data_IF_213057441443
#
_entry.id   IF_213057441443
#
_cell.length_a   1.000
_cell.length_b   1.000
_cell.length_c   1.000
_cell.angle_alpha   90.00
_cell.angle_beta   90.00
_cell.angle_gamma   90.00
#
_symmetry.space_group_name_H-M   'P 1'
#
loop_
_entity.id
_entity.type
_entity.pdbx_description
1 polymer ?
#
# COMPACT_ATOMS: atom_id res chain seq x y z
N UNK A 1 32.20 -5.94 -3.56
CA UNK A 1 30.85 -6.34 -4.54
C UNK A 1 30.51 -4.49 -4.57
N UNK A 2 30.73 -3.87 -5.20
CA UNK A 2 29.81 -2.31 -4.84
C UNK A 2 29.13 -2.26 -5.33
N UNK A 3 27.48 -2.62 -5.16
CA UNK A 3 25.67 -2.37 -5.76
C UNK A 3 26.02 -1.03 -5.90
N UNK A 4 25.76 -0.76 -7.23
CA UNK A 4 25.07 0.74 -7.39
C UNK A 4 23.58 0.23 -6.84
N UNK A 5 23.31 1.61 -5.78
CA UNK A 5 22.44 1.85 -5.23
C UNK A 5 21.16 3.12 -5.88
N UNK A 6 20.46 2.01 -6.62
CA UNK A 6 19.54 2.83 -7.85
C UNK A 6 18.26 3.29 -6.57
N UNK A 7 17.42 4.24 -6.66
CA UNK A 7 16.31 4.66 -6.41
C UNK A 7 14.80 3.98 -7.04
N UNK A 8 14.49 3.03 -6.20
CA UNK A 8 13.15 2.16 -6.34
C UNK A 8 12.36 2.75 -8.01
N UNK A 9 11.90 4.33 -7.59
CA UNK A 9 11.10 5.40 -7.88
C UNK A 9 11.54 5.80 -9.28
N UNK A 10 12.61 6.24 -9.03
CA UNK A 10 13.07 7.04 -10.65
C UNK A 10 14.45 5.89 -11.66
N UNK A 11 14.88 4.72 -11.03
CA UNK A 11 15.83 3.69 -11.48
C UNK A 11 17.11 4.87 -11.23
N UNK A 12 17.39 5.54 -10.89
CA UNK A 12 18.61 6.32 -11.07
C UNK A 12 19.52 5.99 -10.00
N UNK A 13 21.10 5.78 -10.12
CA UNK A 13 21.52 5.48 -9.30
C UNK A 13 21.41 7.00 -7.36
N UNK A 14 21.56 6.37 -6.80
CA UNK A 14 21.86 7.33 -5.86
C UNK A 14 23.56 7.44 -5.55
N UNK A 15 23.66 8.89 -5.45
CA UNK A 15 25.35 9.50 -5.57
C UNK A 15 25.55 9.74 -3.69
N UNK A 16 26.60 9.52 -2.95
CA UNK A 16 26.53 9.77 -1.99
C UNK A 16 26.97 11.60 -1.52
N UNK A 17 27.11 11.83 -2.47
CA UNK A 17 26.80 13.42 -2.41
C UNK A 17 25.29 14.03 -2.22
N UNK A 18 23.90 13.30 -2.66
CA UNK A 18 22.75 13.09 -2.68
C UNK A 18 22.19 13.32 -1.66
N UNK A 19 20.92 13.84 -1.42
CA UNK A 19 20.27 13.65 0.32
C UNK A 19 19.36 12.73 -0.39
N UNK A 20 19.59 11.28 0.37
CA UNK A 20 18.56 9.85 0.47
C UNK A 20 17.72 10.01 1.89
N UNK A 21 16.55 9.12 1.32
CA UNK A 21 15.51 8.97 2.46
C UNK A 21 15.51 7.24 2.76
N UNK A 22 15.84 6.58 3.42
CA UNK A 22 15.71 5.43 3.64
C UNK A 22 14.45 4.94 4.25
N UNK A 23 13.55 3.95 3.85
CA UNK A 23 12.14 3.45 4.19
C UNK A 23 12.89 2.85 6.51
N UNK A 24 12.14 2.89 7.13
CA UNK A 24 12.33 2.41 8.53
C UNK A 24 11.67 1.20 8.17
N UNK A 25 11.12 0.44 7.34
CA UNK A 25 10.51 -0.74 7.21
C UNK A 25 11.14 -1.95 6.18
N UNK A 26 11.53 -1.33 4.70
CA UNK A 26 12.13 -2.38 4.14
C UNK A 26 13.53 -1.79 3.66
N UNK A 27 14.14 -1.17 4.44
CA UNK A 27 15.38 0.00 3.94
C UNK A 27 16.01 0.56 2.92
N UNK A 28 14.46 0.29 1.94
CA UNK A 28 15.05 0.83 0.50
C UNK A 28 15.10 2.27 0.50
N UNK A 29 15.79 2.50 -0.35
CA UNK A 29 16.38 4.49 -0.26
C UNK A 29 16.11 5.21 -1.31
N UNK A 30 15.96 6.11 -1.40
CA UNK A 30 15.24 6.80 -2.38
C UNK A 30 16.13 8.15 -2.03
N UNK A 31 15.94 8.75 -3.35
CA UNK A 31 16.21 10.38 -3.43
C UNK A 31 15.36 10.81 -2.60
N UNK A 32 15.66 11.97 -1.90
CA UNK A 32 14.88 12.97 -0.83
C UNK A 32 13.80 13.48 -1.42
N UNK A 33 14.21 13.71 -2.94
CA UNK A 33 12.71 14.32 -4.08
C UNK A 33 11.77 12.89 -4.35
N UNK A 34 11.99 12.00 -4.62
CA UNK A 34 11.43 11.23 -5.32
C UNK A 34 10.58 10.46 -3.75
N UNK A 35 11.01 10.13 -2.61
CA UNK A 35 10.87 10.36 -1.44
C UNK A 35 9.41 11.00 -0.95
N UNK A 36 9.47 12.55 -0.76
CA UNK A 36 8.53 13.14 -1.16
C UNK A 36 7.39 13.15 -2.22
N UNK A 37 7.50 13.35 -3.30
CA UNK A 37 7.11 13.23 -4.22
C UNK A 37 6.05 11.61 -4.47
N UNK A 38 6.85 10.85 -4.10
CA UNK A 38 5.95 9.18 -3.83
C UNK A 38 4.86 9.43 -2.25
N UNK A 39 5.31 10.74 -1.54
CA UNK A 39 4.54 10.34 -0.22
C UNK A 39 4.98 9.26 1.13
N UNK A 40 6.30 8.77 0.82
CA UNK A 40 7.21 7.81 1.37
C UNK A 40 7.51 6.38 0.72
N UNK A 41 7.41 5.07 1.19
CA UNK A 41 7.92 3.87 0.83
C UNK A 41 7.49 3.81 -0.98
N UNK A 42 8.06 3.57 -1.49
CA UNK A 42 7.63 3.13 -3.32
C UNK A 42 7.58 1.55 -3.21
N UNK A 43 8.14 0.75 -2.66
CA UNK A 43 8.48 -1.02 -2.73
C UNK A 43 6.96 -1.74 -2.42
N UNK A 44 6.41 -1.91 -3.40
CA UNK A 44 5.84 -3.15 -3.19
C UNK A 44 5.85 -3.99 -2.48
N UNK A 45 4.96 -4.57 -1.53
CA UNK A 45 4.64 -5.37 0.06
C UNK A 45 5.84 -5.17 1.07
N UNK A 46 6.23 -3.28 0.99
CA UNK A 46 6.67 -2.91 1.85
C UNK A 46 5.35 -2.03 3.12
N UNK A 47 5.38 -2.41 4.31
CA UNK A 47 4.04 -2.24 5.44
C UNK A 47 3.74 -0.87 4.82
N UNK A 48 4.68 0.44 4.91
CA UNK A 48 4.62 1.54 4.76
C UNK A 48 4.16 1.99 3.04
N UNK A 49 3.75 1.14 2.36
CA UNK A 49 3.61 1.22 0.75
C UNK A 49 2.00 1.74 0.96
N UNK A 50 1.44 1.22 1.91
CA UNK A 50 -0.17 1.25 2.10
C UNK A 50 -0.47 2.81 2.44
N UNK A 51 0.44 3.14 3.37
CA UNK A 51 0.14 4.76 3.72
C UNK A 51 0.43 5.78 2.51
N UNK A 52 1.34 5.53 1.62
CA UNK A 52 1.83 6.69 1.13
C UNK A 52 0.91 6.54 -0.91
N UNK A 53 0.66 5.30 -0.92
CA UNK A 53 0.39 5.03 -2.75
C UNK A 53 -1.34 5.64 -2.62
N UNK A 54 -1.25 6.34 -3.61
CA UNK A 54 -2.91 6.54 -4.02
C UNK A 54 -3.26 5.45 -4.69
N UNK A 55 -2.69 4.83 -5.40
CA UNK A 55 -2.77 3.51 -5.90
C UNK A 55 -3.31 1.99 -4.92
N UNK A 56 -3.11 2.21 -3.63
CA UNK A 56 -3.81 1.55 -2.71
C UNK A 56 -5.39 1.50 -2.82
N UNK A 57 -5.76 1.11 -3.94
CA UNK A 57 -7.15 1.18 -3.79
C UNK A 57 -7.66 0.79 -2.13
N UNK A 58 -8.36 2.01 -1.53
CA UNK A 58 -9.17 1.92 -1.03
C UNK A 58 -10.45 1.31 -1.81
N UNK A 59 -10.88 0.16 -1.01
CA UNK A 59 -12.06 -0.37 -1.07
C UNK A 59 -13.16 0.39 -0.44
N UNK A 60 -14.11 0.81 -1.68
CA UNK A 60 -15.10 1.68 -1.15
C UNK A 60 -15.15 1.91 0.50
N UNK A 61 -15.47 2.85 1.02
CA UNK A 61 -15.84 2.84 2.69
C UNK A 61 -16.81 2.63 2.79
N UNK A 62 -17.48 1.59 3.67
CA UNK A 62 -18.37 1.28 4.15
C UNK A 62 -19.14 2.76 4.28
N UNK A 63 -20.77 2.96 3.86
CA UNK A 63 -21.28 4.09 4.09
C UNK A 63 -22.20 3.48 5.51
N UNK A 64 -21.91 4.74 6.38
CA UNK A 64 -22.73 4.23 7.47
C UNK A 64 -24.25 5.20 7.44
N UNK A 65 -24.80 4.98 7.45
CA UNK A 65 -26.58 5.68 7.97
C UNK A 65 -26.89 5.24 8.50
N UNK A 66 -27.52 6.09 9.88
CA UNK A 66 -27.81 5.76 10.50
C UNK A 66 -29.69 5.59 10.60
N UNK A 67 -30.14 4.89 10.89
CA UNK A 67 -31.94 4.65 10.59
C UNK A 67 -32.12 4.10 11.64
N UNK A 68 -33.35 4.89 12.49
CA UNK A 68 -34.65 4.91 13.61
C UNK A 68 -33.00 4.04 15.00
N UNK A 69 -32.36 5.01 15.18
CA UNK A 69 -31.35 4.89 16.34
C UNK A 69 -30.37 3.68 16.26
N UNK A 70 -30.25 2.95 15.15
CA UNK A 70 -29.41 2.16 14.84
C UNK A 70 -28.72 2.61 14.03
N UNK A 71 -26.93 2.50 13.98
CA UNK A 71 -26.05 2.68 13.14
C UNK A 71 -25.99 1.02 12.63
N UNK A 72 -26.79 1.09 11.17
CA UNK A 72 -27.17 0.08 10.24
C UNK A 72 -26.15 0.20 9.54
N UNK A 73 -24.93 -0.62 9.53
CA UNK A 73 -23.72 -1.07 8.48
C UNK A 73 -24.72 -1.61 6.38
N UNK A 74 -25.46 -1.11 6.05
CA UNK A 74 -25.88 -1.46 4.78
C UNK A 74 -24.70 -1.48 4.27
N UNK A 75 -23.66 -2.43 4.00
CA UNK A 75 -22.96 -3.26 3.10
C UNK A 75 -24.22 -3.74 1.96
N UNK A 76 -24.98 -2.58 1.38
CA UNK A 76 -25.86 -3.17 0.03
C UNK A 76 -25.32 -4.53 0.10
N UNK A 77 -26.21 -5.28 0.22
CA UNK A 77 -26.09 -7.13 0.23
C UNK A 77 -26.43 -7.59 -1.18
N UNK A 78 -25.46 -6.80 -2.06
CA UNK A 78 -24.35 -8.00 -3.24
C UNK A 78 -23.54 -7.80 -2.33
N UNK A 79 -22.49 -9.03 -1.87
CA UNK A 79 -20.94 -8.87 -2.04
C UNK A 79 -20.61 -8.41 -2.94
N UNK A 80 -19.76 -7.08 -2.90
CA UNK A 80 -18.94 -7.47 -4.37
C UNK A 80 -18.37 -8.43 -5.07
N UNK A 81 -18.91 -9.31 -5.73
CA UNK A 81 -19.00 -10.53 -6.12
C UNK A 81 -16.94 -10.48 -6.28
N UNK A 82 -15.91 -11.14 -5.30
CA UNK A 82 -15.26 -10.84 -5.72
C UNK A 82 -14.30 -10.64 -4.90
N UNK A 83 -14.39 -10.78 -3.25
CA UNK A 83 -14.00 -10.85 -1.96
C UNK A 83 -13.60 -12.26 -1.65
N UNK A 84 -12.48 -12.93 -1.34
CA UNK A 84 -12.24 -13.78 -1.04
C UNK A 84 -11.78 -14.00 0.68
N UNK A 85 -11.18 -13.36 0.71
CA UNK A 85 -10.81 -13.01 2.60
C UNK A 85 -9.75 -11.95 2.85
N UNK A 86 -9.60 -11.57 3.87
CA UNK A 86 -9.01 -10.26 4.88
C UNK A 86 -7.79 -10.87 4.58
N UNK A 87 -6.67 -9.91 4.43
CA UNK A 87 -5.01 -9.80 4.55
C UNK A 87 -4.79 -9.85 6.15
N UNK A 88 -4.19 -10.97 6.78
CA UNK A 88 -3.93 -11.01 8.10
C UNK A 88 -2.41 -10.13 8.44
N UNK A 89 -2.08 -9.89 7.77
CA UNK A 89 -1.15 -8.65 7.88
C UNK A 89 -1.45 -7.20 7.79
N UNK A 90 -2.63 -7.03 6.92
CA UNK A 90 -3.08 -5.73 6.97
C UNK A 90 -4.52 -5.15 6.57
N UNK A 91 -5.50 -5.96 7.15
CA UNK A 91 -6.80 -6.29 7.25
C UNK A 91 -7.48 -5.98 5.73
N UNK A 92 -6.46 -5.72 4.83
CA UNK A 92 -7.46 -5.51 3.47
C UNK A 92 -7.90 -6.88 2.96
N UNK A 93 -9.72 -6.37 2.56
CA UNK A 93 -9.93 -7.00 1.52
C UNK A 93 -9.17 -7.30 0.36
N UNK A 94 -8.84 -8.91 0.22
CA UNK A 94 -8.40 -9.43 -0.87
C UNK A 94 -9.58 -9.94 -2.23
N UNK A 95 -9.43 -9.91 -3.46
CA UNK A 95 -10.01 -9.97 -4.55
C UNK A 95 -10.33 -11.59 -4.80
N UNK A 96 -10.91 -12.40 -5.10
CA UNK A 96 -11.30 -14.28 -5.32
C UNK A 96 -9.84 -14.23 -6.98
N UNK A 97 -9.68 -13.50 -7.31
CA UNK A 97 -8.38 -13.64 -8.51
C UNK A 97 -7.26 -13.45 -7.83
N UNK A 98 -7.20 -12.68 -6.96
CA UNK A 98 -5.93 -12.25 -6.01
C UNK A 98 -4.98 -13.35 -5.32
N UNK A 99 -3.50 -13.20 -5.54
CA UNK A 99 -3.08 -14.27 -5.29
C UNK A 99 -1.99 -14.04 -3.91
N UNK A 100 -2.24 -11.97 -3.89
CA UNK A 100 -1.26 -11.74 -2.71
C UNK A 100 -2.34 -10.55 -2.57
N UNK A 101 -1.87 -9.44 -1.12
CA UNK A 101 -2.59 -8.58 -0.88
C UNK A 101 -2.23 -7.53 -1.66
N UNK A 102 -2.74 -6.95 -2.53
CA UNK A 102 -2.58 -5.89 -3.35
C UNK A 102 -2.49 -4.46 -2.43
N UNK A 103 -2.48 -4.56 -1.56
CA UNK A 103 -2.12 -3.20 -0.51
C UNK A 103 -0.38 -3.42 0.24
N UNK A 104 -0.49 -4.61 0.62
CA UNK A 104 0.50 -5.21 1.53
C UNK A 104 1.46 -6.26 1.11
N UNK A 105 1.21 -6.63 -0.59
CA UNK A 105 2.03 -7.52 -0.96
C UNK A 105 2.24 -9.04 -0.78
N UNK A 106 1.46 -9.31 0.76
CA UNK A 106 1.39 -10.52 1.52
C UNK A 106 0.96 -11.59 0.79
N UNK A 107 1.79 -12.87 0.06
CA UNK A 107 1.18 -13.89 -0.34
C UNK A 107 0.33 -14.69 0.78
N UNK A 108 -0.77 -15.21 0.34
CA UNK A 108 -1.58 -15.24 0.92
C UNK A 108 -2.05 -17.03 0.69
#
# INVERSE_FOLDING_TARGET
MTGELNCPYCLWPITADESAQSCGYCSATYHRECWSENRGCGTFGCPSWSTSSPRARRAPAPTTEAVDGRVVVTAEMDPPSGVARFCDMCGQAVLVDDRFCGLCGNTL
#
